data_IF_070709046011
#
_entry.id   IF_070709046011
#
_cell.length_a   1.000
_cell.length_b   1.000
_cell.length_c   1.000
_cell.angle_alpha   90.00
_cell.angle_beta   90.00
_cell.angle_gamma   90.00
#
_symmetry.space_group_name_H-M   'P 1'
#
loop_
_entity.id
_entity.type
_entity.pdbx_description
1 polymer ?
#
# COMPACT_ATOMS: atom_id res chain seq x y z
N UNK A 1 6.63 7.70 10.19
CA UNK A 1 6.59 7.48 8.67
C UNK A 1 5.42 7.99 8.07
N UNK A 2 5.46 9.01 6.69
CA UNK A 2 4.84 9.91 6.43
C UNK A 2 4.64 9.28 5.17
N UNK A 3 3.36 9.87 4.04
CA UNK A 3 2.83 8.48 3.02
C UNK A 3 4.19 9.22 2.03
N UNK A 4 4.67 9.97 2.14
CA UNK A 4 5.71 9.78 0.63
C UNK A 4 6.93 8.78 0.86
N UNK A 5 7.17 8.57 2.71
CA UNK A 5 8.47 7.39 3.17
C UNK A 5 7.69 6.64 2.43
N UNK A 6 5.86 5.90 2.75
CA UNK A 6 5.51 4.68 1.98
C UNK A 6 5.68 4.81 0.86
N UNK A 7 5.46 5.64 0.12
CA UNK A 7 5.60 5.83 -1.55
C UNK A 7 6.74 5.19 -2.20
N UNK A 8 7.80 5.77 -1.18
CA UNK A 8 9.16 5.54 -1.91
C UNK A 8 9.42 3.82 -1.27
N UNK A 9 9.36 3.28 -0.41
CA UNK A 9 9.38 1.97 0.14
C UNK A 9 8.65 1.15 -0.62
N UNK A 10 7.34 1.77 -0.95
CA UNK A 10 6.33 0.33 -1.77
C UNK A 10 7.02 0.83 -3.44
N UNK A 11 7.46 1.92 -4.09
CA UNK A 11 8.25 1.37 -4.80
C UNK A 11 9.46 0.92 -5.07
N UNK A 12 10.05 0.84 -3.88
CA UNK A 12 10.94 -0.14 -4.11
C UNK A 12 11.18 -1.71 -4.32
N UNK A 13 9.32 -1.66 -3.14
CA UNK A 13 9.41 -3.26 -2.95
C UNK A 13 8.38 -3.57 -4.15
N UNK A 14 7.84 -3.29 -5.03
CA UNK A 14 7.24 -3.21 -6.10
C UNK A 14 7.94 -3.27 -7.65
N UNK A 15 9.17 -2.20 -7.22
CA UNK A 15 10.40 -2.52 -8.88
C UNK A 15 10.03 -1.45 -9.36
N UNK A 16 8.46 -0.87 -9.09
CA UNK A 16 7.68 0.36 -10.16
C UNK A 16 7.69 1.52 -9.72
N UNK A 17 7.54 2.81 -10.16
CA UNK A 17 7.32 4.23 -9.14
C UNK A 17 5.95 3.87 -9.05
N UNK A 18 5.48 4.12 -7.77
CA UNK A 18 3.97 4.56 -7.61
C UNK A 18 3.89 6.09 -7.55
N UNK A 19 2.73 6.66 -8.16
CA UNK A 19 2.57 7.71 -8.34
C UNK A 19 2.02 8.35 -7.32
N UNK A 20 0.73 7.75 -6.91
CA UNK A 20 -0.53 8.27 -5.52
C UNK A 20 -0.73 7.24 -4.91
N UNK A 21 -1.10 7.00 -3.82
CA UNK A 21 -1.42 6.00 -2.81
C UNK A 21 -3.14 6.50 -2.61
N UNK A 22 -3.68 5.49 -2.14
CA UNK A 22 -5.11 5.41 -1.94
C UNK A 22 -5.47 4.63 -1.12
N UNK A 23 -6.37 5.12 0.20
CA UNK A 23 -7.48 3.71 0.64
C UNK A 23 -7.70 3.29 0.25
N UNK A 24 -8.72 1.59 0.72
CA UNK A 24 -9.21 0.78 0.45
C UNK A 24 -10.50 0.98 -0.75
N UNK A 25 -10.98 1.60 -0.20
CA UNK A 25 -12.71 2.57 -1.06
C UNK A 25 -12.13 3.34 -2.15
N UNK A 26 -10.29 3.57 -2.33
CA UNK A 26 -10.39 4.35 -3.34
C UNK A 26 -10.24 6.12 -3.63
N UNK A 27 -9.80 6.61 -2.39
CA UNK A 27 -10.14 7.84 -1.43
C UNK A 27 -8.99 8.26 -1.84
N UNK A 28 -7.76 9.43 -1.72
CA UNK A 28 -6.47 9.85 -1.82
C UNK A 28 -6.49 9.63 -0.40
N UNK A 29 -5.16 9.34 0.00
CA UNK A 29 -4.48 8.97 1.32
C UNK A 29 -4.35 10.33 2.24
N UNK A 30 -4.57 11.08 3.00
CA UNK A 30 -3.55 12.49 3.64
C UNK A 30 -3.29 11.71 4.69
N UNK A 31 -3.40 11.06 5.49
CA UNK A 31 -2.72 10.25 6.76
C UNK A 31 -2.50 8.77 6.43
N UNK A 32 -1.44 8.45 7.20
CA UNK A 32 -1.19 7.13 7.11
C UNK A 32 -1.88 5.94 8.10
N UNK A 33 -2.81 6.70 9.00
CA UNK A 33 -3.39 5.89 10.13
C UNK A 33 -5.13 5.82 9.42
N UNK A 34 -5.32 6.39 7.94
CA UNK A 34 -6.25 5.70 7.41
C UNK A 34 -6.17 4.42 6.19
N UNK A 35 -4.57 4.00 6.50
CA UNK A 35 -4.25 2.64 5.46
C UNK A 35 -4.30 1.69 6.42
N UNK A 36 -4.00 1.91 7.89
CA UNK A 36 -4.03 0.75 8.87
C UNK A 36 -5.30 -0.43 9.18
N UNK A 37 -4.87 -0.79 9.39
CA UNK A 37 -5.40 -2.13 9.95
C UNK A 37 -5.21 -2.94 11.38
N UNK A 38 -6.25 -2.97 12.11
CA UNK A 38 -6.28 -3.37 13.01
C UNK A 38 -5.72 -5.27 13.21
N UNK A 39 -6.78 -5.74 12.25
CA UNK A 39 -6.73 -7.51 12.39
C UNK A 39 -6.57 -8.07 10.46
N UNK A 40 -5.88 -9.07 9.99
CA UNK A 40 -4.07 -8.48 10.48
C UNK A 40 -3.42 -7.26 10.81
N UNK A 41 -3.10 -6.73 11.71
CA UNK A 41 -2.34 -5.64 12.14
C UNK A 41 -1.49 -5.40 11.21
N UNK A 42 -1.39 -4.31 10.22
CA UNK A 42 -1.27 -4.14 9.33
C UNK A 42 -1.43 -2.97 8.46
N UNK A 43 -0.74 -2.35 7.03
CA UNK A 43 -1.51 -1.49 6.05
C UNK A 43 -1.98 -1.94 5.29
N UNK A 44 -2.66 -1.39 4.17
CA UNK A 44 -3.32 -1.55 2.89
C UNK A 44 -4.35 -0.74 2.37
N UNK A 45 -4.36 -0.62 1.07
CA UNK A 45 -4.80 0.36 0.66
C UNK A 45 -4.80 -0.39 -1.46
N UNK A 46 -4.86 0.89 -1.88
CA UNK A 46 -5.06 0.95 -3.76
C UNK A 46 -3.63 1.71 -3.75
N UNK A 47 -3.03 1.28 -4.69
CA UNK A 47 -1.61 2.28 -5.45
C UNK A 47 -2.50 2.28 -6.95
N UNK A 48 -1.85 3.92 -7.57
CA UNK A 48 -1.75 4.44 -8.90
C UNK A 48 -0.44 4.22 -9.00
N UNK A 49 0.28 3.51 -10.04
CA UNK A 49 1.73 3.10 -10.56
C UNK A 49 1.32 4.27 -11.19
N UNK A 50 3.02 5.00 -11.96
CA UNK A 50 3.06 5.68 -12.75
C UNK A 50 2.92 4.99 -14.71
N UNK A 51 2.50 4.11 -14.71
CA UNK A 51 2.50 3.41 -16.00
C UNK A 51 0.47 3.26 -16.31
N UNK A 52 0.23 3.86 -15.26
CA UNK A 52 -1.44 3.95 -14.96
C UNK A 52 -2.37 2.35 -14.27
N UNK A 53 -1.55 1.79 -14.41
CA UNK A 53 -1.60 0.30 -14.04
C UNK A 53 -1.99 1.11 -12.55
N UNK A 54 -3.43 0.17 -12.19
CA UNK A 54 -3.60 0.10 -10.57
C UNK A 54 -3.74 -1.08 -9.79
N UNK A 55 -2.89 -1.25 -8.37
CA UNK A 55 -3.01 -2.32 -7.63
C UNK A 55 -3.42 -2.38 -6.34
N UNK A 56 -4.10 -3.39 -5.40
CA UNK A 56 -4.39 -3.33 -4.40
C UNK A 56 -2.99 -4.08 -3.81
N UNK A 57 -2.94 -3.11 -2.41
CA UNK A 57 -1.91 -3.99 -1.63
C UNK A 57 -2.16 -4.12 -0.08
N UNK A 58 -1.36 -5.17 0.48
CA UNK A 58 -1.15 -4.72 2.09
C UNK A 58 -0.02 -5.23 2.43
N UNK A 59 0.22 -4.90 3.45
CA UNK A 59 1.49 -4.98 4.24
C UNK A 59 0.99 -5.24 5.91
N UNK A 60 1.45 -6.68 5.93
CA UNK A 60 1.24 -6.97 7.74
C UNK A 60 2.22 -8.05 8.48
N UNK A 61 1.91 -7.63 9.64
CA UNK A 61 2.82 -8.91 10.73
C UNK A 61 2.07 -10.03 10.43
N UNK A 62 2.94 -11.31 10.28
CA UNK A 62 2.51 -12.32 10.82
C UNK A 62 3.36 -13.19 11.75
N UNK A 63 2.53 -13.64 12.73
CA UNK A 63 3.58 -13.80 14.17
C UNK A 63 5.05 -14.12 14.15
N UNK A 64 5.10 -13.25 14.89
CA UNK A 64 6.43 -13.07 15.84
C UNK A 64 7.45 -12.10 15.04
N UNK A 65 7.79 -11.51 14.14
CA UNK A 65 8.39 -10.66 13.40
C UNK A 65 8.41 -9.88 12.10
N UNK A 66 7.87 -11.56 10.77
CA UNK A 66 7.99 -11.32 9.72
C UNK A 66 6.61 -10.13 9.42
N UNK A 67 7.24 -9.25 8.36
CA UNK A 67 6.27 -8.24 7.93
C UNK A 67 6.29 -8.87 6.20
N UNK A 68 4.89 -9.37 5.85
CA UNK A 68 4.20 -9.65 4.50
C UNK A 68 4.08 -8.64 4.02
N UNK A 69 4.31 -8.53 2.25
CA UNK A 69 4.18 -8.11 1.45
C UNK A 69 3.17 -8.77 0.62
N UNK A 70 2.01 -8.35 0.08
CA UNK A 70 1.73 -8.21 -0.88
C UNK A 70 0.73 -7.79 -1.94
N UNK A 71 0.87 -7.56 -3.60
CA UNK A 71 0.33 -6.89 -4.18
C UNK A 71 -0.63 -7.36 -5.37
N UNK A 72 -1.16 -6.96 -5.90
CA UNK A 72 -2.52 -7.55 -6.75
C UNK A 72 -3.26 -6.08 -7.83
N UNK A 73 -2.75 -6.42 -9.07
CA UNK A 73 -3.81 -5.67 -10.45
C UNK A 73 -5.22 -5.59 -9.80
N UNK A 74 -5.67 -4.42 -9.60
CA UNK A 74 -6.75 -4.50 -9.67
C UNK A 74 -7.52 -4.12 -11.28
N UNK A 75 -8.04 -5.46 -11.67
CA UNK A 75 -8.68 -6.07 -12.63
C UNK A 75 -10.56 -5.12 -12.10
N UNK A 76 -10.48 -4.50 -13.36
CA UNK A 76 -11.46 -3.97 -13.07
C UNK A 76 -12.66 -5.09 -13.80
#
# INVERSE_FOLDING_TARGET
MTVDELRSDLTARLGEQVEQVFTRDGSPVDDLSELYQPSPAGFGGQLRLKRGRCLAWELWLEDGDSWNFHAVDLVD
#
